data_IF_628612007687
#
_entry.id   IF_628612007687
#
_cell.length_a   1.000
_cell.length_b   1.000
_cell.length_c   1.000
_cell.angle_alpha   90.00
_cell.angle_beta   90.00
_cell.angle_gamma   90.00
#
_symmetry.space_group_name_H-M   'P 1'
#
loop_
_entity.id
_entity.type
_entity.pdbx_description
1 polymer ?
#
# COMPACT_ATOMS: atom_id res chain seq x y z
N UNK A 1 -0.50 5.68 -28.26
CA UNK A 1 0.08 5.09 -27.16
C UNK A 1 -0.60 3.89 -27.07
N UNK A 2 -0.43 2.82 -27.06
CA UNK A 2 -0.77 1.99 -26.75
C UNK A 2 -0.83 1.52 -25.42
N UNK A 3 -2.06 1.57 -24.83
CA UNK A 3 -2.71 0.83 -23.47
C UNK A 3 -2.71 -0.48 -24.03
N UNK A 4 -1.71 -1.64 -23.27
CA UNK A 4 -2.05 -2.67 -23.14
C UNK A 4 -2.89 -3.03 -22.13
N UNK A 5 -4.20 -3.63 -23.24
CA UNK A 5 -4.94 -4.57 -22.18
C UNK A 5 -4.50 -5.51 -21.62
N UNK A 6 -4.65 -5.13 -20.22
CA UNK A 6 -4.32 -7.09 -19.81
C UNK A 6 -5.77 -7.68 -19.74
N UNK A 7 -5.30 -8.95 -20.04
CA UNK A 7 -6.53 -9.31 -20.96
C UNK A 7 -6.31 -10.23 -19.27
N UNK A 8 -7.58 -10.56 -18.57
CA UNK A 8 -7.80 -11.33 -17.15
C UNK A 8 -8.17 -12.52 -17.37
N UNK A 9 -7.07 -13.39 -17.52
CA UNK A 9 -7.57 -14.62 -17.73
C UNK A 9 -7.86 -15.46 -16.68
N UNK A 10 -8.83 -15.34 -15.51
CA UNK A 10 -9.31 -16.41 -15.21
C UNK A 10 -8.75 -18.01 -15.02
N UNK A 11 -7.99 -18.08 -14.87
CA UNK A 11 -7.61 -19.91 -15.08
C UNK A 11 -7.96 -20.26 -13.30
N UNK A 12 -8.94 -20.25 -12.76
CA UNK A 12 -9.47 -21.23 -11.88
C UNK A 12 -8.49 -22.82 -11.90
N UNK A 13 -7.40 -22.61 -11.61
CA UNK A 13 -6.46 -24.11 -11.46
C UNK A 13 -7.27 -24.48 -9.83
N UNK A 14 -7.94 -25.98 -9.84
CA UNK A 14 -8.39 -26.33 -8.99
C UNK A 14 -7.62 -27.42 -9.20
N UNK A 15 -6.44 -27.40 -8.13
CA UNK A 15 -5.39 -28.25 -7.75
C UNK A 15 -5.16 -29.35 -6.31
N UNK A 16 -5.61 -30.34 -6.45
CA UNK A 16 -5.75 -31.07 -5.19
C UNK A 16 -4.70 -31.37 -4.62
N UNK A 17 -3.51 -30.31 -4.69
CA UNK A 17 -2.24 -30.64 -3.93
C UNK A 17 -2.52 -29.64 -3.00
N UNK A 18 -1.95 -29.95 -1.68
CA UNK A 18 -1.50 -29.66 -0.73
C UNK A 18 -0.86 -27.77 -0.67
N UNK A 19 -2.05 -27.16 -0.57
CA UNK A 19 -1.08 -26.02 -0.65
C UNK A 19 -0.20 -25.44 0.35
N UNK A 20 1.01 -24.76 -0.61
CA UNK A 20 2.15 -24.56 0.59
C UNK A 20 2.28 -23.29 0.65
N UNK A 21 3.05 -22.82 1.67
CA UNK A 21 3.12 -21.32 1.70
C UNK A 21 3.42 -20.22 0.88
N UNK A 22 4.03 -21.09 -0.43
CA UNK A 22 4.99 -20.80 -1.28
C UNK A 22 4.00 -19.96 -2.31
N UNK A 23 3.19 -20.90 -2.51
CA UNK A 23 1.85 -20.67 -3.24
C UNK A 23 0.75 -19.52 -2.91
N UNK A 24 0.46 -19.56 -1.39
CA UNK A 24 -0.08 -17.98 -0.47
C UNK A 24 0.12 -16.78 -0.85
N UNK A 25 1.89 -16.88 -0.82
CA UNK A 25 2.82 -15.78 -1.75
C UNK A 25 2.55 -15.43 -3.05
N UNK A 26 2.24 -16.07 -3.95
CA UNK A 26 2.02 -16.21 -5.12
C UNK A 26 1.13 -15.78 -5.08
N UNK A 27 0.20 -16.27 -5.04
CA UNK A 27 -1.53 -15.28 -5.17
C UNK A 27 -2.10 -14.34 -4.69
N UNK A 28 -0.78 -13.34 -3.92
CA UNK A 28 -0.45 -11.98 -3.29
C UNK A 28 -0.53 -11.35 -4.96
N UNK A 29 0.16 -11.38 -5.74
CA UNK A 29 0.77 -10.68 -6.57
C UNK A 29 -0.58 -10.54 -8.07
N UNK A 30 -1.67 -11.76 -7.69
CA UNK A 30 -3.06 -11.30 -7.99
C UNK A 30 -3.95 -10.29 -7.07
N UNK A 31 -3.78 -10.06 -6.36
CA UNK A 31 -4.81 -9.67 -5.47
C UNK A 31 -4.78 -8.11 -5.72
N UNK A 32 -6.03 -7.43 -6.02
CA UNK A 32 -6.51 -6.26 -6.63
C UNK A 32 -5.60 -4.92 -5.71
N UNK A 33 -5.38 -5.02 -4.61
CA UNK A 33 -4.90 -4.16 -3.83
C UNK A 33 -3.23 -3.78 -3.71
N UNK A 34 -2.44 -4.82 -4.56
CA UNK A 34 -1.43 -4.96 -4.62
C UNK A 34 -1.08 -4.06 -6.06
N UNK A 35 -2.54 -4.61 -7.49
CA UNK A 35 -2.50 -4.35 -8.36
C UNK A 35 -2.77 -2.57 -8.14
N UNK A 36 -3.43 -2.22 -7.27
CA UNK A 36 -3.86 -0.64 -7.10
C UNK A 36 -2.26 -0.14 -6.69
N UNK A 37 -1.29 -0.76 -5.86
CA UNK A 37 0.15 -0.24 -5.46
C UNK A 37 0.54 0.04 -6.85
N UNK A 38 0.22 -0.75 -8.08
CA UNK A 38 1.08 -0.84 -9.28
C UNK A 38 0.80 -0.02 -9.79
N UNK A 39 -0.31 0.40 -10.00
CA UNK A 39 -1.20 1.75 -10.39
C UNK A 39 -0.90 3.11 -9.94
N UNK A 40 -1.15 2.87 -8.72
CA UNK A 40 -0.50 4.03 -8.08
C UNK A 40 1.71 4.64 -8.34
N UNK A 41 1.64 3.42 -8.49
CA UNK A 41 3.58 3.46 -8.95
C UNK A 41 3.64 3.79 -10.12
N UNK A 42 2.64 3.81 -10.80
CA UNK A 42 2.73 3.94 -12.46
C UNK A 42 1.99 5.53 -12.41
N UNK A 43 1.55 6.08 -11.37
CA UNK A 43 0.48 7.53 -11.84
C UNK A 43 2.08 7.87 -11.25
N UNK A 44 2.70 8.14 -10.03
CA UNK A 44 3.94 8.65 -9.84
C UNK A 44 4.77 8.66 -10.84
N UNK A 45 4.98 7.70 -11.92
CA UNK A 45 5.62 7.89 -12.87
C UNK A 45 5.25 8.95 -14.05
N UNK A 46 4.16 8.29 -14.25
CA UNK A 46 3.36 9.59 -15.04
C UNK A 46 3.24 10.98 -14.31
N UNK A 47 2.85 11.04 -13.47
CA UNK A 47 3.35 12.74 -12.81
C UNK A 47 4.16 13.16 -13.17
N UNK A 48 5.81 12.64 -13.17
CA UNK A 48 6.96 12.74 -13.63
C UNK A 48 6.62 13.50 -15.10
N UNK A 49 6.46 12.19 -15.97
CA UNK A 49 5.86 12.65 -17.37
C UNK A 49 5.01 14.04 -17.38
N UNK A 50 4.47 13.69 -16.56
CA UNK A 50 3.28 15.14 -16.77
C UNK A 50 4.06 16.99 -16.62
N UNK A 51 4.87 16.65 -15.26
CA UNK A 51 5.89 18.02 -15.48
C UNK A 51 7.03 18.10 -16.03
N UNK A 52 7.33 17.34 -16.51
CA UNK A 52 8.19 16.99 -18.03
C UNK A 52 7.89 17.56 -19.11
N UNK A 53 6.60 17.58 -19.26
CA UNK A 53 5.88 17.59 -20.81
C UNK A 53 5.31 19.39 -20.63
N UNK A 54 5.30 20.02 -19.63
CA UNK A 54 5.65 20.91 -19.71
C UNK A 54 6.60 22.12 -19.90
N UNK A 55 7.78 21.68 -20.07
CA UNK A 55 9.27 21.90 -20.83
C UNK A 55 8.61 21.70 -22.96
N UNK A 56 7.82 21.16 -23.46
CA UNK A 56 7.77 21.36 -24.90
C UNK A 56 6.55 22.77 -24.67
N UNK A 57 6.66 22.96 -26.25
CA UNK A 57 5.95 23.53 -26.73
C UNK A 57 4.66 23.47 -26.72
N UNK A 58 3.80 24.21 -26.67
CA UNK A 58 2.53 24.29 -26.78
C UNK A 58 1.66 25.10 -28.18
N UNK A 59 1.14 24.17 -28.54
CA UNK A 59 0.57 24.48 -29.69
C UNK A 59 -0.87 25.56 -29.62
N UNK A 60 -1.46 26.51 -30.41
CA UNK A 60 -2.91 26.39 -29.95
C UNK A 60 -3.42 27.28 -31.03
N UNK A 61 -4.62 27.24 -32.05
CA UNK A 61 -5.25 27.76 -32.28
C UNK A 61 -6.29 28.76 -31.85
N UNK A 62 -6.36 29.92 -32.29
CA UNK A 62 -7.41 30.51 -32.37
C UNK A 62 -8.08 31.49 -33.05
N UNK A 63 -8.79 31.46 -32.77
CA UNK A 63 -10.00 32.61 -34.16
C UNK A 63 -10.34 33.76 -33.17
N UNK A 64 -10.78 34.91 -33.48
CA UNK A 64 -11.19 36.51 -33.15
C UNK A 64 -11.74 36.99 -33.86
N UNK A 65 -12.97 37.72 -33.60
CA UNK A 65 -14.00 38.87 -34.23
C UNK A 65 -13.95 39.91 -33.36
N UNK A 66 -13.69 40.79 -33.75
CA UNK A 66 -13.33 42.15 -32.89
C UNK A 66 -14.07 43.18 -33.65
N UNK A 67 -14.89 44.00 -33.25
CA UNK A 67 -15.72 44.94 -33.65
C UNK A 67 -15.30 46.53 -33.14
N UNK A 68 -14.98 47.66 -33.76
CA UNK A 68 -14.28 48.54 -32.67
C UNK A 68 -15.27 49.45 -33.17
N UNK A 69 -15.02 50.49 -32.27
CA UNK A 69 -16.19 52.02 -32.31
C UNK A 69 -14.82 53.01 -33.28
N UNK A 70 -14.14 52.75 -33.75
CA UNK A 70 -12.99 53.39 -34.22
C UNK A 70 -12.01 52.21 -35.15
N UNK A 71 -11.72 52.78 -36.56
CA UNK A 71 -11.17 52.04 -37.41
C UNK A 71 -9.31 51.99 -36.28
N UNK A 72 -9.09 50.93 -36.41
CA UNK A 72 -7.95 50.54 -35.98
C UNK A 72 -6.92 49.25 -36.71
N UNK A 73 -5.70 49.64 -36.82
CA UNK A 73 -4.90 48.61 -37.30
C UNK A 73 -5.15 47.06 -37.41
N UNK A 74 -5.08 46.42 -39.18
CA UNK A 74 -4.83 45.22 -39.30
C UNK A 74 -3.96 44.46 -38.60
N UNK A 75 -2.67 45.38 -38.98
CA UNK A 75 -1.10 45.08 -38.99
C UNK A 75 -0.84 46.40 -37.91
N UNK A 76 0.63 45.80 -37.53
CA UNK A 76 1.26 46.75 -36.42
C UNK A 76 2.27 47.39 -37.61
N UNK A 77 1.68 48.84 -38.17
CA UNK A 77 2.79 49.61 -39.09
C UNK A 77 3.11 50.75 -38.61
N UNK A 78 4.37 51.62 -39.11
CA UNK A 78 4.92 52.54 -38.47
C UNK A 78 4.11 53.59 -39.45
N UNK A 79 4.19 54.95 -38.68
CA UNK A 79 3.27 56.03 -39.12
C UNK A 79 3.78 56.39 -41.44
N UNK A 80 5.20 55.88 -41.08
CA UNK A 80 5.63 56.38 -42.29
C UNK A 80 5.47 55.56 -43.26
N UNK A 81 5.47 53.92 -42.98
CA UNK A 81 5.04 52.62 -44.11
C UNK A 81 3.32 53.20 -44.24
N UNK A 82 2.55 53.06 -43.01
CA UNK A 82 1.32 53.82 -43.23
C UNK A 82 0.78 54.85 -44.06
N UNK A 83 1.32 56.28 -43.93
CA UNK A 83 1.51 57.12 -44.61
C UNK A 83 1.65 56.92 -46.36
N UNK A 84 2.71 56.27 -46.58
CA UNK A 84 3.23 55.82 -48.27
C UNK A 84 2.44 55.21 -48.55
N UNK A 85 1.20 53.97 -47.72
CA UNK A 85 0.33 52.97 -47.92
C UNK A 85 -0.88 54.03 -48.78
N UNK A 86 -1.05 55.34 -48.14
CA UNK A 86 -2.07 56.06 -48.11
C UNK A 86 -1.93 57.20 -49.23
N UNK A 87 -0.76 57.20 -50.01
CA UNK A 87 -0.62 58.09 -51.08
C UNK A 87 -0.64 57.10 -52.10
N UNK A 88 -0.78 56.20 -51.73
CA UNK A 88 -0.30 55.15 -53.16
C UNK A 88 -1.62 54.22 -53.75
N UNK A 89 -1.99 54.72 -54.94
CA UNK A 89 -3.01 54.48 -55.69
C UNK A 89 -3.17 53.07 -55.37
N UNK A 90 -4.32 52.45 -55.34
CA UNK A 90 -4.82 50.87 -55.71
C UNK A 90 -3.99 50.24 -54.24
N UNK A 91 -3.21 50.52 -53.12
CA UNK A 91 -3.06 49.95 -51.91
C UNK A 91 -3.70 50.15 -51.35
N UNK A 92 -4.48 48.67 -50.35
CA UNK A 92 -5.19 48.99 -48.76
C UNK A 92 -4.25 49.87 -48.09
N UNK A 93 -4.86 50.95 -47.18
CA UNK A 93 -4.32 51.11 -45.50
C UNK A 93 -5.01 49.85 -44.93
N UNK A 94 -4.18 49.27 -43.59
CA UNK A 94 -4.83 48.16 -42.91
C UNK A 94 -5.56 48.84 -42.25
N UNK A 95 -6.92 49.64 -41.97
CA UNK A 95 -7.63 49.84 -41.20
C UNK A 95 -8.53 49.39 -41.06
N UNK A 96 -9.61 48.84 -40.42
CA UNK A 96 -10.24 48.39 -40.44
C UNK A 96 -11.47 48.45 -39.20
N UNK A 97 -13.23 48.72 -38.77
CA UNK A 97 -13.63 48.72 -37.54
C UNK A 97 -13.91 46.87 -37.20
N UNK A 98 -14.05 46.55 -38.34
CA UNK A 98 -14.77 44.57 -38.21
C UNK A 98 -13.02 44.08 -38.36
N UNK A 99 -12.57 43.31 -37.34
CA UNK A 99 -11.25 42.59 -37.59
C UNK A 99 -12.01 41.36 -37.69
N UNK A 100 -11.46 40.03 -38.32
CA UNK A 100 -11.85 38.45 -38.08
C UNK A 100 -9.86 38.24 -37.94
N UNK A 101 -9.62 37.73 -37.29
CA UNK A 101 -8.15 36.73 -36.87
C UNK A 101 -8.81 35.87 -36.68
N UNK A 102 -7.62 34.88 -37.75
CA UNK A 102 -7.19 33.24 -37.46
C UNK A 102 -5.89 32.96 -37.13
N UNK A 103 -5.84 31.95 -36.25
CA UNK A 103 -3.81 32.06 -36.11
C UNK A 103 -3.23 30.84 -35.72
N UNK A 104 -1.83 30.95 -35.19
CA UNK A 104 -1.41 30.07 -34.65
C UNK A 104 -0.61 30.81 -33.39
N UNK A 105 -0.93 30.21 -32.41
CA UNK A 105 -0.13 30.59 -31.15
C UNK A 105 1.12 29.44 -30.22
N UNK A 106 2.53 29.51 -30.67
CA UNK A 106 3.43 28.44 -30.03
C UNK A 106 3.74 29.13 -28.88
N UNK A 107 3.74 28.59 -27.88
CA UNK A 107 4.35 29.26 -26.25
C UNK A 107 5.44 27.65 -26.07
N UNK A 108 6.37 28.18 -25.39
CA UNK A 108 7.64 27.31 -25.41
C UNK A 108 8.46 27.72 -24.05
N UNK A 109 8.72 27.08 -22.99
CA UNK A 109 9.40 27.64 -21.64
C UNK A 109 10.57 27.14 -22.49
N UNK A 110 11.95 28.28 -22.29
CA UNK A 110 13.41 27.59 -22.49
C UNK A 110 13.91 27.93 -21.28
N UNK A 111 13.38 28.50 -20.16
CA UNK A 111 14.22 28.48 -19.08
C UNK A 111 13.35 28.43 -17.83
N UNK A 112 12.86 27.37 -17.40
CA UNK A 112 11.92 27.74 -15.74
C UNK A 112 12.47 26.49 -14.59
N UNK A 113 13.38 27.41 -13.72
CA UNK A 113 13.83 26.34 -12.71
C UNK A 113 13.05 25.77 -12.10
N UNK A 114 11.74 26.52 -11.49
CA UNK A 114 10.60 25.72 -11.02
C UNK A 114 10.38 24.57 -11.72
N UNK A 115 10.38 24.34 -12.59
CA UNK A 115 9.62 23.03 -13.71
C UNK A 115 11.00 21.50 -13.29
N UNK A 116 11.99 22.29 -13.00
CA UNK A 116 13.68 21.18 -12.72
C UNK A 116 12.99 20.83 -11.43
N UNK A 117 13.08 21.45 -10.15
CA UNK A 117 12.40 20.92 -8.81
C UNK A 117 11.18 20.23 -8.55
N UNK A 118 10.17 20.58 -10.12
CA UNK A 118 8.89 19.73 -9.39
C UNK A 118 9.48 18.66 -10.33
N UNK A 119 9.92 18.24 -11.32
CA UNK A 119 10.16 17.15 -11.77
C UNK A 119 10.98 16.31 -11.05
N UNK A 120 11.96 16.68 -10.11
CA UNK A 120 12.80 16.03 -9.29
C UNK A 120 11.85 15.58 -7.95
N UNK A 121 10.50 16.22 -7.47
CA UNK A 121 9.92 16.19 -6.92
C UNK A 121 8.94 14.85 -7.30
N UNK A 122 8.43 14.99 -8.40
CA UNK A 122 7.83 13.80 -8.72
C UNK A 122 8.56 12.56 -9.20
N UNK A 123 9.97 12.67 -9.46
CA UNK A 123 10.83 11.68 -9.00
C UNK A 123 10.78 11.01 -7.76
N UNK A 124 10.90 11.83 -6.65
CA UNK A 124 11.04 11.30 -5.56
C UNK A 124 9.54 10.93 -4.67
N UNK A 125 8.36 11.70 -5.43
CA UNK A 125 7.50 10.57 -5.21
C UNK A 125 7.02 9.21 -5.70
N UNK A 126 7.37 9.27 -6.66
CA UNK A 126 7.36 8.04 -7.83
C UNK A 126 8.30 6.37 -7.01
N UNK A 127 9.43 7.00 -6.62
CA UNK A 127 10.14 6.30 -5.29
C UNK A 127 9.50 5.72 -4.12
N UNK A 128 8.64 6.77 -3.38
CA UNK A 128 7.92 6.41 -2.61
C UNK A 128 6.83 5.98 -2.58
N UNK A 129 6.13 5.53 -4.20
CA UNK A 129 5.37 4.68 -4.22
C UNK A 129 5.77 3.26 -4.71
N UNK A 130 6.84 3.32 -4.98
CA UNK A 130 7.49 2.18 -5.32
C UNK A 130 7.85 1.34 -3.95
N UNK A 131 7.88 1.96 -3.19
CA UNK A 131 9.20 1.44 -1.91
C UNK A 131 7.67 1.02 -0.92
N UNK A 132 6.52 2.49 -1.14
CA UNK A 132 5.12 1.60 -0.86
C UNK A 132 4.39 0.34 -0.84
N UNK A 133 4.44 -0.13 -2.12
CA UNK A 133 4.26 -0.80 -2.90
C UNK A 133 4.72 -2.53 -1.90
N UNK A 134 6.42 -2.21 -1.98
CA UNK A 134 7.25 -3.02 -1.93
C UNK A 134 6.82 -3.31 -0.35
N UNK A 135 6.47 -2.63 0.79
CA UNK A 135 6.08 -2.37 2.07
C UNK A 135 4.95 -3.15 2.49
N UNK A 136 3.72 -2.49 1.24
CA UNK A 136 2.52 -3.38 1.23
C UNK A 136 2.33 -4.65 1.21
N UNK A 137 3.35 -4.96 0.27
CA UNK A 137 3.41 -6.71 -0.29
C UNK A 137 3.97 -7.10 1.28
N UNK A 138 4.96 -6.84 1.70
CA UNK A 138 6.09 -7.41 2.92
C UNK A 138 4.71 -7.05 4.14
N UNK A 139 3.76 -6.42 4.08
CA UNK A 139 2.60 -6.55 4.77
C UNK A 139 1.98 -7.81 5.10
N UNK A 140 1.45 -7.89 3.92
CA UNK A 140 0.45 -9.01 3.29
C UNK A 140 1.34 -10.36 3.44
N UNK A 141 2.15 -10.30 3.10
CA UNK A 141 3.04 -11.43 3.63
C UNK A 141 2.73 -11.82 5.26
N UNK A 142 3.61 -10.76 5.64
CA UNK A 142 3.83 -10.92 7.37
C UNK A 142 2.21 -11.61 7.79
N UNK A 143 0.84 -10.93 7.50
CA UNK A 143 -0.41 -11.06 7.35
C UNK A 143 -0.78 -13.05 7.74
N UNK A 144 -0.17 -13.25 6.35
CA UNK A 144 -0.37 -14.45 5.51
C UNK A 144 0.27 -15.91 6.97
N UNK A 145 1.62 -15.17 7.34
CA UNK A 145 2.58 -15.84 8.40
C UNK A 145 1.83 -15.88 9.52
N UNK A 146 1.37 -14.47 10.20
CA UNK A 146 1.07 -14.62 11.24
C UNK A 146 -0.73 -15.47 11.25
N UNK A 147 -1.15 -15.26 10.25
CA UNK A 147 -2.93 -16.07 10.22
C UNK A 147 -2.63 -17.67 10.47
N UNK A 148 -1.80 -18.11 9.31
CA UNK A 148 -1.25 -19.42 8.91
C UNK A 148 -0.75 -19.69 10.36
N UNK A 149 0.35 -19.36 11.31
CA UNK A 149 0.76 -19.90 12.35
C UNK A 149 -0.22 -19.67 13.44
N UNK A 150 -1.36 -18.79 13.72
CA UNK A 150 -2.70 -19.13 14.40
C UNK A 150 -3.41 -20.39 14.12
N UNK A 151 -3.60 -20.27 12.97
CA UNK A 151 -4.37 -21.19 12.72
C UNK A 151 -3.74 -22.85 12.52
N UNK A 152 -2.53 -23.13 12.53
CA UNK A 152 -1.80 -24.27 13.24
C UNK A 152 -1.85 -24.06 14.17
N UNK A 153 -1.64 -23.35 15.39
CA UNK A 153 -1.87 -23.58 16.88
C UNK A 153 -3.44 -24.13 17.02
N UNK A 154 -4.54 -23.09 16.38
CA UNK A 154 -5.64 -23.92 16.72
C UNK A 154 -6.45 -25.22 16.07
N UNK A 155 -5.31 -26.03 14.93
CA UNK A 155 -5.71 -26.65 14.21
C UNK A 155 -5.25 -27.88 15.31
N UNK A 156 -3.86 -28.08 16.04
CA UNK A 156 -3.41 -28.62 16.95
C UNK A 156 -4.18 -28.64 18.36
N UNK A 157 -4.87 -27.59 18.51
CA UNK A 157 -5.80 -27.37 20.17
C UNK A 157 -7.21 -28.22 19.75
N UNK A 158 -7.45 -28.18 18.57
CA UNK A 158 -8.68 -29.21 17.88
C UNK A 158 -8.19 -30.70 18.14
N UNK A 159 -7.14 -31.06 17.46
CA UNK A 159 -6.80 -32.09 17.32
C UNK A 159 -6.74 -32.79 19.04
N UNK A 160 -5.91 -32.12 20.38
CA UNK A 160 -5.94 -32.41 21.29
C UNK A 160 -7.22 -32.67 21.95
N UNK A 161 -7.97 -31.65 22.01
CA UNK A 161 -9.69 -31.46 22.74
C UNK A 161 -10.41 -32.58 21.82
N UNK A 162 -10.48 -32.69 20.53
CA UNK A 162 -11.28 -34.09 20.19
C UNK A 162 -10.81 -35.32 20.78
N UNK A 163 -9.48 -35.26 21.22
CA UNK A 163 -8.56 -36.64 21.60
C UNK A 163 -9.48 -36.97 23.39
N UNK A 164 -9.18 -35.36 23.54
CA UNK A 164 -10.13 -35.50 25.07
C UNK A 164 -11.16 -35.68 25.08
N UNK A 165 -11.89 -34.89 24.26
CA UNK A 165 -13.28 -35.58 24.44
C UNK A 165 -13.93 -37.06 24.02
N UNK A 166 -13.02 -38.07 23.27
CA UNK A 166 -13.34 -38.93 23.24
C UNK A 166 -12.86 -39.54 24.42
N UNK A 167 -11.88 -39.68 24.89
CA UNK A 167 -11.00 -40.04 26.23
C UNK A 167 -12.51 -39.76 27.78
N UNK A 168 -13.41 -38.71 27.63
CA UNK A 168 -13.93 -37.91 28.59
C UNK A 168 -15.08 -39.23 28.03
N UNK A 169 -15.88 -39.35 27.05
CA UNK A 169 -17.15 -40.17 26.42
C UNK A 169 -16.81 -41.80 26.97
N UNK A 170 -15.56 -42.36 27.23
CA UNK A 170 -15.18 -43.41 27.24
C UNK A 170 -15.82 -43.47 29.15
N UNK A 171 -15.10 -42.70 29.49
CA UNK A 171 -15.12 -42.61 30.87
C UNK A 171 -16.88 -42.17 30.91
N UNK A 172 -17.32 -41.67 30.74
CA UNK A 172 -18.78 -41.39 30.60
C UNK A 172 -19.81 -43.21 30.76
N UNK A 173 -19.30 -43.33 29.68
CA UNK A 173 -19.83 -45.04 29.33
C UNK A 173 -19.28 -46.10 30.65
N UNK A 174 -18.11 -45.83 31.33
CA UNK A 174 -17.70 -46.64 32.23
C UNK A 174 -18.41 -46.50 33.53
N UNK A 175 -18.48 -45.03 33.62
CA UNK A 175 -19.16 -44.41 34.90
C UNK A 175 -21.17 -44.80 34.59
N UNK A 176 -21.55 -44.51 33.25
CA UNK A 176 -22.82 -45.58 33.05
C UNK A 176 -23.40 -46.78 33.52
N UNK A 177 -22.44 -47.91 32.89
CA UNK A 177 -22.50 -49.01 33.79
C UNK A 177 -21.96 -48.85 34.78
N UNK A 178 -21.46 -48.41 35.53
CA UNK A 178 -21.63 -48.28 37.33
C UNK A 178 -22.62 -47.51 38.12
N UNK A 179 -23.39 -46.28 37.35
CA UNK A 179 -24.41 -46.12 38.01
C UNK A 179 -25.60 -46.72 37.77
N UNK A 180 -25.72 -47.73 36.38
CA UNK A 180 -27.09 -48.74 36.10
C UNK A 180 -26.74 -49.84 36.91
N UNK A 181 -25.80 -50.30 37.65
CA UNK A 181 -25.21 -51.43 38.57
C UNK A 181 -25.16 -50.83 40.28
N UNK A 182 -25.74 -49.31 39.99
CA UNK A 182 -25.70 -49.13 41.53
C UNK A 182 -24.52 -48.92 42.71
N UNK A 183 -23.37 -48.78 41.68
CA UNK A 183 -22.21 -49.22 42.41
C UNK A 183 -21.58 -47.46 42.34
N UNK A 184 -22.30 -46.45 41.59
CA UNK A 184 -21.86 -44.78 41.89
C UNK A 184 -23.31 -44.33 41.61
N UNK A 185 -23.23 -43.06 42.51
CA UNK A 185 -24.84 -42.08 42.62
C UNK A 185 -24.66 -41.15 41.08
N UNK A 186 -25.89 -41.13 40.80
CA UNK A 186 -25.82 -40.66 39.47
C UNK A 186 -25.46 -39.09 38.95
N UNK A 187 -25.36 -38.55 40.07
CA UNK A 187 -24.78 -37.14 39.77
C UNK A 187 -23.34 -37.67 39.31
N UNK A 188 -22.66 -38.35 39.75
CA UNK A 188 -21.30 -38.63 39.06
C UNK A 188 -21.39 -38.95 37.28
N UNK A 189 -22.52 -38.99 36.62
CA UNK A 189 -23.00 -38.81 35.25
C UNK A 189 -23.17 -37.53 34.83
N UNK A 190 -24.06 -36.92 35.09
CA UNK A 190 -24.23 -35.39 35.29
C UNK A 190 -22.78 -34.44 35.40
N UNK A 191 -21.95 -35.07 35.91
CA UNK A 191 -20.41 -34.15 35.85
C UNK A 191 -19.89 -34.90 34.90
N UNK A 192 -19.54 -35.51 34.48
CA UNK A 192 -19.22 -35.55 33.06
C UNK A 192 -20.00 -35.50 31.73
N UNK A 193 -21.52 -35.50 31.73
CA UNK A 193 -22.32 -34.75 30.89
C UNK A 193 -21.85 -33.24 30.81
N UNK A 194 -21.55 -32.21 32.07
CA UNK A 194 -21.11 -31.21 31.83
C UNK A 194 -20.07 -30.76 31.39
N UNK A 195 -19.23 -31.80 31.45
CA UNK A 195 -17.66 -31.61 31.18
C UNK A 195 -17.54 -31.89 29.87
N UNK A 196 -18.21 -32.88 29.02
CA UNK A 196 -18.70 -33.04 27.52
C UNK A 196 -19.32 -32.22 26.95
N UNK A 197 -19.67 -31.17 27.36
CA UNK A 197 -20.61 -30.09 27.10
C UNK A 197 -19.71 -28.77 26.82
N UNK A 198 -18.79 -28.69 27.94
CA UNK A 198 -17.59 -27.71 28.38
C UNK A 198 -16.77 -28.05 26.77
N UNK A 199 -16.11 -29.29 26.66
CA UNK A 199 -15.10 -29.52 25.43
C UNK A 199 -15.98 -29.26 24.27
N UNK A 200 -17.48 -29.43 24.03
CA UNK A 200 -17.81 -29.35 22.95
C UNK A 200 -18.27 -27.82 22.47
N UNK A 201 -18.50 -26.64 23.50
CA UNK A 201 -18.23 -25.50 23.49
C UNK A 201 -16.51 -24.97 23.30
N UNK A 202 -16.15 -25.67 23.59
CA UNK A 202 -14.70 -24.94 23.90
C UNK A 202 -14.03 -25.49 21.94
N UNK A 203 -14.64 -26.73 21.41
CA UNK A 203 -14.45 -26.95 20.30
C UNK A 203 -15.28 -25.77 18.93
N UNK A 204 -16.52 -25.33 19.56
CA UNK A 204 -17.28 -24.54 18.70
C UNK A 204 -16.16 -23.28 18.65
N UNK A 205 -15.97 -22.67 19.68
CA UNK A 205 -15.48 -21.04 19.83
C UNK A 205 -13.78 -21.48 18.70
N UNK A 206 -12.89 -22.77 18.97
CA UNK A 206 -12.23 -22.94 18.13
C UNK A 206 -12.10 -23.11 16.87
N UNK A 207 -13.49 -23.74 16.51
CA UNK A 207 -14.02 -23.40 15.13
C UNK A 207 -14.23 -21.96 14.47
N UNK A 208 -14.86 -21.37 15.24
CA UNK A 208 -15.57 -19.84 14.60
C UNK A 208 -13.62 -19.17 14.53
N UNK A 209 -12.62 -19.13 15.78
CA UNK A 209 -11.67 -18.58 15.38
C UNK A 209 -10.79 -18.93 14.15
N UNK A 210 -11.13 -20.41 13.84
CA UNK A 210 -10.51 -20.82 12.48
C UNK A 210 -11.09 -20.33 11.65
N UNK A 211 -12.30 -20.57 11.31
CA UNK A 211 -12.84 -20.29 10.12
C UNK A 211 -12.39 -18.21 9.90
N UNK A 212 -12.18 -17.56 10.91
CA UNK A 212 -11.69 -15.88 11.36
C UNK A 212 -10.45 -15.94 10.55
N UNK A 213 -9.38 -17.17 11.14
CA UNK A 213 -7.79 -17.48 10.56
C UNK A 213 -8.28 -17.16 8.56
N UNK A 214 -8.64 -18.30 8.37
CA UNK A 214 -9.03 -19.01 7.04
C UNK A 214 -9.43 -17.80 6.01
N UNK A 215 -10.67 -17.18 6.60
CA UNK A 215 -11.15 -15.81 5.67
C UNK A 215 -10.30 -14.82 6.19
N UNK A 216 -9.46 -14.72 6.54
CA UNK A 216 -8.56 -13.50 6.38
C UNK A 216 -7.18 -14.05 5.40
N UNK A 217 -6.85 -15.33 5.34
CA UNK A 217 -6.02 -15.63 4.39
C UNK A 217 -6.69 -15.48 3.04
N UNK A 218 -7.80 -16.01 2.84
CA UNK A 218 -8.58 -15.96 1.66
C UNK A 218 -9.24 -14.59 1.20
N UNK A 219 -9.44 -13.56 2.38
CA UNK A 219 -9.29 -12.52 1.64
C UNK A 219 -8.04 -11.81 1.03
N UNK A 220 -6.76 -12.18 1.23
CA UNK A 220 -5.69 -11.68 0.97
C UNK A 220 -4.63 -12.58 0.07
N UNK A 221 -5.52 -13.91 -0.79
CA UNK A 221 -4.84 -15.00 -1.27
C UNK A 221 -5.65 -15.33 -2.71
N UNK A 222 -7.44 -14.98 -2.33
CA UNK A 222 -8.25 -15.69 -2.41
C UNK A 222 -8.31 -16.95 -2.75
N UNK A 223 -7.53 -18.14 -1.58
CA UNK A 223 -7.58 -19.32 -1.69
C UNK A 223 -8.17 -19.60 -0.25
N UNK A 224 -9.09 -20.70 -0.39
CA UNK A 224 -9.77 -21.35 0.84
C UNK A 224 -8.82 -22.83 1.54
N UNK A 225 -8.92 -22.16 2.74
CA UNK A 225 -7.49 -23.17 2.81
C UNK A 225 -8.76 -24.39 4.10
N UNK A 226 -8.45 -25.32 4.43
CA UNK A 226 -9.17 -26.26 5.06
C UNK A 226 -8.04 -26.32 6.77
N UNK A 227 -7.17 -26.67 6.58
CA UNK A 227 -6.00 -26.46 7.71
C UNK A 227 -4.96 -25.82 7.79
N UNK A 228 -3.77 -25.40 8.71
CA UNK A 228 -2.50 -24.69 7.91
C UNK A 228 -1.99 -25.71 7.60
N UNK A 229 -0.70 -24.55 6.61
CA UNK A 229 0.35 -24.87 6.44
C UNK A 229 1.57 -24.68 6.71
N UNK A 230 2.36 -26.07 6.58
CA UNK A 230 3.36 -26.36 7.09
C UNK A 230 4.56 -24.56 6.67
N UNK A 231 5.17 -24.64 7.72
CA UNK A 231 6.01 -23.29 8.03
C UNK A 231 7.90 -23.79 8.21
N UNK A 232 8.55 -23.72 7.30
CA UNK A 232 9.95 -23.71 7.75
C UNK A 232 11.15 -22.38 7.96
N UNK A 233 11.58 -21.82 8.24
CA UNK A 233 12.58 -20.89 8.36
C UNK A 233 13.77 -21.18 7.95
N UNK A 234 14.42 -21.13 5.88
CA UNK A 234 15.29 -21.43 5.49
C UNK A 234 16.27 -20.53 5.52
N UNK A 235 15.78 -19.36 5.52
CA UNK A 235 17.11 -17.96 5.64
C UNK A 235 16.98 -16.99 6.93
N UNK A 236 17.90 -16.89 7.19
CA UNK A 236 18.06 -15.96 8.32
C UNK A 236 17.55 -14.59 7.96
N UNK A 237 16.90 -13.80 9.08
CA UNK A 237 16.54 -12.24 8.42
C UNK A 237 17.94 -11.18 8.44
N UNK A 238 17.58 -10.41 7.54
CA UNK A 238 18.55 -9.82 6.86
C UNK A 238 18.23 -8.27 7.87
N UNK A 239 18.94 -7.91 9.07
CA UNK A 239 18.64 -6.63 9.16
C UNK A 239 19.26 -5.33 9.60
N UNK A 240 19.94 -4.98 7.68
CA UNK A 240 20.40 -4.14 7.63
C UNK A 240 20.22 -2.66 7.45
N UNK A 241 18.54 -2.34 7.40
CA UNK A 241 18.03 -1.44 7.27
C UNK A 241 16.68 -0.76 7.82
N UNK A 242 16.39 -0.04 8.54
CA UNK A 242 14.63 0.39 8.82
C UNK A 242 13.89 0.24 7.18
N UNK A 243 13.22 -0.59 6.41
CA UNK A 243 13.33 -0.35 5.47
C UNK A 243 11.89 0.25 5.71
N UNK A 244 11.20 0.05 6.22
CA UNK A 244 9.58 0.88 6.84
C UNK A 244 9.82 2.00 6.69
N UNK A 245 10.46 2.77 6.78
CA UNK A 245 11.16 4.11 6.68
C UNK A 245 11.59 5.10 5.61
N UNK A 246 11.65 4.10 4.32
CA UNK A 246 11.96 4.30 2.51
C UNK A 246 10.62 5.45 2.20
N UNK A 247 9.82 4.87 2.10
CA UNK A 247 8.51 5.50 1.47
C UNK A 247 8.65 6.93 2.21
N UNK A 248 8.91 7.03 3.54
CA UNK A 248 8.91 8.85 4.46
C UNK A 248 10.27 9.12 3.62
N UNK A 249 11.38 8.82 3.51
CA UNK A 249 12.71 9.34 3.54
C UNK A 249 12.39 9.98 2.04
N UNK A 250 11.86 9.33 0.89
CA UNK A 250 11.90 9.47 -0.26
C UNK A 250 10.28 10.64 -0.09
N UNK A 251 9.41 10.72 0.36
CA UNK A 251 8.40 11.88 0.71
C UNK A 251 9.33 13.02 1.23
N UNK A 252 10.42 13.53 2.28
CA UNK A 252 10.78 14.21 2.97
C UNK A 252 11.96 14.96 1.27
N UNK A 253 12.07 13.84 1.00
CA UNK A 253 13.09 14.86 -0.42
C UNK A 253 12.21 15.34 -1.35
N UNK A 254 11.02 14.86 -1.52
CA UNK A 254 9.99 15.28 -2.76
C UNK A 254 9.76 16.72 -1.47
N UNK A 255 9.30 16.74 -0.74
CA UNK A 255 9.08 18.32 0.42
C UNK A 255 10.27 18.93 -0.03
N UNK A 256 11.35 18.63 0.07
CA UNK A 256 12.57 19.30 -0.04
C UNK A 256 12.68 20.05 -1.48
N UNK A 257 12.47 19.34 -2.40
CA UNK A 257 12.00 19.59 -3.70
C UNK A 257 10.94 20.35 -3.74
N UNK A 258 9.94 20.44 -3.33
CA UNK A 258 8.62 21.26 -3.73
C UNK A 258 9.22 22.83 -2.78
N UNK A 259 9.71 22.67 -1.66
CA UNK A 259 9.96 24.09 -1.07
C UNK A 259 11.26 25.04 -1.90
N UNK A 260 12.18 23.87 -2.68
CA UNK A 260 12.58 24.30 -3.66
C UNK A 260 12.05 25.30 -4.90
N UNK A 261 10.96 24.40 -5.29
CA UNK A 261 10.30 24.77 -6.94
C UNK A 261 9.25 25.92 -6.07
N UNK A 262 8.98 26.27 -4.50
CA UNK A 262 8.05 27.06 -4.74
C UNK A 262 9.22 28.65 -4.69
N UNK A 263 10.40 28.61 -3.74
CA UNK A 263 11.68 29.48 -3.96
C UNK A 263 11.70 29.74 -5.20
N UNK A 264 11.74 28.78 -6.05
CA UNK A 264 12.16 28.85 -7.61
C UNK A 264 11.52 30.00 -8.60
N UNK A 265 9.85 29.24 -8.08
CA UNK A 265 8.54 30.46 -8.46
C UNK A 265 9.21 31.49 -8.67
N UNK A 266 9.57 32.20 -7.17
CA UNK A 266 9.07 33.55 -6.46
C UNK A 266 11.04 33.83 -7.12
N UNK A 267 12.03 33.62 -7.03
CA UNK A 267 13.16 34.22 -7.58
C UNK A 267 13.85 34.14 -8.74
N UNK A 268 13.51 33.06 -9.73
CA UNK A 268 14.20 32.42 -10.57
C UNK A 268 13.50 33.53 -12.02
N UNK A 269 14.01 33.98 -12.99
CA UNK A 269 13.78 34.14 -14.06
C UNK A 269 13.07 33.11 -14.85
N UNK A 270 12.20 33.48 -15.60
CA UNK A 270 11.07 32.87 -16.71
C UNK A 270 11.20 32.94 -17.64
N UNK A 271 12.36 31.98 -18.77
CA UNK A 271 12.11 32.52 -20.26
C UNK A 271 11.43 31.55 -21.26
N UNK A 272 10.70 32.59 -21.86
CA UNK A 272 9.86 31.71 -22.94
C UNK A 272 10.19 32.52 -24.18
N UNK A 273 9.99 31.09 -25.24
CA UNK A 273 9.83 31.57 -26.90
C UNK A 273 7.84 31.82 -26.92
N UNK A 274 7.56 32.77 -27.64
CA UNK A 274 6.42 33.00 -28.20
C UNK A 274 6.72 33.18 -29.60
N UNK A 275 6.03 32.20 -30.46
CA UNK A 275 5.58 32.67 -32.00
C UNK A 275 4.14 32.43 -31.85
N UNK A 276 3.99 33.55 -32.78
CA UNK A 276 2.16 34.36 -33.55
C UNK A 276 2.64 33.96 -34.75
N UNK A 277 1.36 33.17 -35.25
CA UNK A 277 1.14 34.12 -36.96
C UNK A 277 -0.19 34.09 -36.98
N UNK A 278 -0.84 34.97 -37.65
CA UNK A 278 -2.09 35.12 -38.14
C UNK A 278 -2.44 35.54 -39.51
N UNK A 279 -3.80 34.87 -39.92
CA UNK A 279 -4.75 35.93 -40.81
C UNK A 279 -5.59 36.77 -40.88
N UNK A 280 -5.45 37.90 -40.88
CA UNK A 280 -6.23 38.64 -40.27
C UNK A 280 -6.54 39.56 -41.50
N UNK A 281 -8.71 39.37 -41.48
CA UNK A 281 -9.66 39.28 -42.13
C UNK A 281 -10.36 41.21 -41.65
N UNK A 282 -10.67 42.05 -42.99
CA UNK A 282 -11.34 43.01 -42.45
C UNK A 282 -12.27 43.10 -43.96
N UNK A 283 -13.91 43.19 -43.37
CA UNK A 283 -14.64 43.36 -44.15
C UNK A 283 -14.92 44.49 -44.83
N UNK A 284 -14.33 45.45 -44.32
CA UNK A 284 -14.52 46.89 -45.31
C UNK A 284 -12.97 47.39 -44.91
N UNK A 285 -12.02 47.93 -45.93
CA UNK A 285 -10.76 48.51 -45.67
C UNK A 285 -11.48 50.37 -45.70
N UNK A 286 -10.64 51.20 -44.85
CA UNK A 286 -11.63 52.33 -44.72
C UNK A 286 -10.82 53.35 -46.00
N UNK A 287 -10.05 52.77 -46.64
CA UNK A 287 -9.59 53.57 -47.89
C UNK A 287 -10.08 52.52 -49.45
N UNK A 288 -10.40 51.59 -49.47
CA UNK A 288 -11.20 50.47 -50.41
C UNK A 288 -12.34 50.74 -50.65
N UNK A 289 -12.88 50.32 -49.22
CA UNK A 289 -13.99 49.82 -49.37
C UNK A 289 -14.28 48.23 -49.57
N UNK A 290 -13.65 47.85 -49.63
CA UNK A 290 -13.08 46.67 -50.11
C UNK A 290 -12.73 45.24 -48.70
N UNK A 291 -13.23 44.19 -48.85
CA UNK A 291 -12.42 42.87 -47.92
C UNK A 291 -11.00 43.00 -48.74
N UNK A 292 -10.20 42.99 -47.26
CA UNK A 292 -8.66 43.06 -47.20
C UNK A 292 -7.87 41.99 -45.97
N UNK A 293 -7.32 41.19 -46.94
CA UNK A 293 -6.73 40.02 -45.66
C UNK A 293 -4.98 40.02 -45.86
N UNK A 294 -4.68 40.04 -44.91
CA UNK A 294 -3.07 40.37 -44.17
C UNK A 294 -2.64 39.09 -43.26
N UNK A 295 -1.63 38.67 -43.60
CA UNK A 295 -0.85 37.68 -42.77
C UNK A 295 -0.01 38.52 -41.85
N UNK A 296 0.28 38.22 -40.55
CA UNK A 296 1.09 38.95 -39.64
C UNK A 296 1.76 37.44 -38.42
N UNK A 297 2.42 37.81 -38.21
CA UNK A 297 3.43 37.14 -37.51
C UNK A 297 4.69 37.65 -37.10
N UNK A 298 5.12 37.15 -35.74
CA UNK A 298 6.31 37.90 -34.54
C UNK A 298 6.80 36.25 -34.17
N UNK A 299 7.82 36.86 -33.59
CA UNK A 299 8.98 35.62 -32.51
C UNK A 299 8.68 37.00 -31.40
N UNK A 300 9.20 36.68 -29.98
CA UNK A 300 9.65 36.67 -29.27
C UNK A 300 10.34 36.38 -27.80
N UNK A 301 11.07 36.43 -27.46
CA UNK A 301 11.62 35.71 -26.33
C UNK A 301 11.70 36.86 -25.45
N UNK A 302 11.07 36.42 -24.30
CA UNK A 302 10.57 37.31 -23.08
C UNK A 302 11.12 36.79 -21.91
N UNK A 303 11.84 37.75 -21.32
CA UNK A 303 11.97 37.22 -19.89
C UNK A 303 11.24 37.75 -18.73
N UNK A 304 10.69 37.55 -17.80
CA UNK A 304 9.89 37.76 -16.30
C UNK A 304 10.68 37.43 -15.15
N UNK A 305 10.85 38.26 -14.35
CA UNK A 305 11.38 38.32 -13.29
C UNK A 305 10.19 38.65 -12.14
N UNK A 306 9.76 37.96 -11.44
CA UNK A 306 9.27 38.50 -9.99
C UNK A 306 9.40 38.97 -9.03
N UNK A 307 9.05 40.96 -9.31
CA UNK A 307 9.94 41.38 -7.98
C UNK A 307 9.32 41.15 -7.04
N UNK A 308 8.06 41.75 -6.71
CA UNK A 308 7.22 41.34 -5.62
C UNK A 308 5.88 40.57 -5.66
N UNK A 309 5.68 39.45 -4.65
CA UNK A 309 4.71 38.76 -4.58
C UNK A 309 4.59 38.59 -2.93
N UNK A 310 3.46 39.37 -2.47
CA UNK A 310 3.76 38.82 -0.76
C UNK A 310 3.02 37.33 -0.83
N UNK A 311 1.81 36.98 -1.67
CA UNK A 311 1.48 35.38 -1.75
C UNK A 311 2.62 34.25 -1.76
N UNK A 312 3.16 34.48 -2.88
CA UNK A 312 4.39 33.07 -3.21
C UNK A 312 5.20 33.37 -1.61
N UNK A 313 5.47 34.46 -0.60
CA UNK A 313 6.28 34.41 0.13
C UNK A 313 5.63 33.31 1.47
N UNK A 314 3.95 33.61 1.29
CA UNK A 314 3.73 32.82 2.15
C UNK A 314 3.23 31.52 1.57
N UNK A 315 3.39 30.91 0.45
CA UNK A 315 3.49 29.77 0.20
C UNK A 315 4.91 28.86 0.57
N UNK A 316 6.07 29.81 0.26
CA UNK A 316 7.43 29.22 0.92
C UNK A 316 7.02 28.82 2.52
N UNK A 317 6.42 30.02 3.52
CA UNK A 317 6.51 29.62 4.63
C UNK A 317 5.70 28.42 5.21
N UNK A 318 4.50 27.85 4.10
CA UNK A 318 3.53 27.07 4.03
C UNK A 318 4.53 25.82 4.19
N UNK A 319 5.21 25.88 2.89
CA UNK A 319 6.02 24.70 2.57
C UNK A 319 6.95 24.65 3.31
N UNK A 320 8.00 25.48 4.18
CA UNK A 320 8.56 25.48 5.33
C UNK A 320 7.83 24.31 6.35
N UNK A 321 7.04 25.05 6.89
CA UNK A 321 6.36 24.05 8.26
C UNK A 321 6.01 22.49 7.24
N UNK A 322 5.65 22.17 6.22
CA UNK A 322 5.02 21.42 5.97
C UNK A 322 6.66 20.27 5.80
N UNK A 323 7.61 20.33 5.69
CA UNK A 323 8.73 20.09 5.31
C UNK A 323 8.96 19.82 6.46
N UNK A 324 9.23 20.73 7.72
CA UNK A 324 9.34 20.51 8.88
C UNK A 324 8.22 19.27 9.77
N UNK A 325 7.26 19.38 9.20
CA UNK A 325 6.55 18.13 9.66
C UNK A 325 6.74 17.03 9.37
N UNK A 326 7.14 16.94 7.85
CA UNK A 326 7.64 15.70 7.00
C UNK A 326 8.93 15.06 8.49
N UNK A 327 10.06 15.78 8.44
CA UNK A 327 10.75 15.37 9.09
C UNK A 327 10.42 14.94 10.60
N UNK A 328 9.49 15.79 11.26
CA UNK A 328 9.14 15.46 12.62
C UNK A 328 8.72 14.27 12.57
N UNK A 329 7.84 13.92 11.80
CA UNK A 329 7.23 12.31 11.33
C UNK A 329 8.08 11.46 11.21
N UNK A 330 9.04 11.59 10.78
CA UNK A 330 9.81 10.57 10.22
C UNK A 330 10.12 10.19 11.34
N UNK A 331 11.12 11.06 12.34
CA UNK A 331 11.62 11.09 13.52
C UNK A 331 11.06 10.16 14.84
N UNK A 332 9.65 10.69 14.75
CA UNK A 332 8.60 9.94 15.27
C UNK A 332 8.35 8.38 14.82
N UNK A 333 8.26 8.24 13.70
CA UNK A 333 8.18 6.45 13.06
C UNK A 333 9.32 5.95 13.52
N UNK A 334 10.64 6.41 13.14
CA UNK A 334 12.29 5.78 13.28
C UNK A 334 11.95 5.76 15.03
N UNK A 335 12.18 6.57 15.73
CA UNK A 335 12.14 5.88 17.22
C UNK A 335 11.19 5.10 18.16
N UNK A 336 9.53 5.06 17.28
CA UNK A 336 8.73 4.01 17.30
C UNK A 336 9.19 2.68 16.86
N UNK A 337 9.58 2.30 15.42
CA UNK A 337 10.20 1.22 14.98
C UNK A 337 11.58 0.99 15.94
N UNK A 338 12.01 1.37 16.39
CA UNK A 338 13.28 1.20 16.86
C UNK A 338 12.95 0.74 18.24
N UNK A 339 11.86 1.26 19.18
CA UNK A 339 11.91 0.45 20.02
C UNK A 339 10.77 -0.67 19.83
N UNK A 340 10.16 -0.55 18.95
CA UNK A 340 9.35 -2.10 17.80
C UNK A 340 10.55 -2.95 17.81
N UNK A 341 11.49 -2.87 17.43
CA UNK A 341 12.23 -3.87 17.08
C UNK A 341 13.21 -4.16 18.60
N UNK A 342 13.46 -3.66 19.30
CA UNK A 342 14.22 -3.94 20.18
C UNK A 342 13.17 -4.63 21.67
N UNK A 343 11.93 -4.27 21.81
CA UNK A 343 11.01 -5.37 22.30
C UNK A 343 10.67 -6.49 21.59
N UNK A 344 10.67 -6.45 20.34
CA UNK A 344 10.80 -7.81 19.23
C UNK A 344 11.42 -8.87 19.06
N UNK A 345 12.62 -7.96 19.71
CA UNK A 345 14.06 -8.87 20.07
C UNK A 345 14.31 -9.64 21.36
N UNK A 346 13.80 -9.08 22.30
CA UNK A 346 13.60 -9.42 23.91
C UNK A 346 12.66 -10.36 23.73
N UNK A 347 11.73 -9.76 23.11
CA UNK A 347 10.21 -10.90 23.26
C UNK A 347 10.84 -12.46 22.43
N UNK A 348 11.15 -12.58 21.39
CA UNK A 348 12.10 -13.97 20.95
C UNK A 348 12.78 -14.58 21.69
N UNK A 349 13.44 -13.85 22.16
CA UNK A 349 14.34 -14.89 23.32
C UNK A 349 13.63 -15.36 24.26
N UNK A 350 12.51 -14.53 24.91
CA UNK A 350 11.92 -15.37 25.91
C UNK A 350 10.98 -16.26 25.29
N UNK A 351 10.53 -16.30 24.17
CA UNK A 351 9.49 -17.28 23.34
C UNK A 351 10.53 -18.56 22.89
N UNK A 352 11.86 -18.37 22.85
CA UNK A 352 12.69 -18.96 22.69
C UNK A 352 12.94 -19.92 23.90
N UNK A 353 13.42 -19.63 24.65
CA UNK A 353 13.12 -19.92 26.19
C UNK A 353 11.83 -20.82 26.76
N UNK A 354 10.28 -20.27 26.35
CA UNK A 354 9.25 -20.61 26.37
C UNK A 354 8.95 -21.38 25.67
N UNK A 355 9.73 -21.86 24.62
CA UNK A 355 9.22 -22.73 23.97
C UNK A 355 9.99 -24.25 24.28
N UNK A 356 11.04 -24.11 24.55
CA UNK A 356 11.84 -25.51 25.15
C UNK A 356 11.25 -25.29 26.45
N UNK A 357 10.84 -24.62 27.28
CA UNK A 357 10.40 -25.08 28.91
C UNK A 357 8.76 -25.87 28.13
N UNK A 358 8.10 -25.15 27.56
CA UNK A 358 6.44 -26.15 27.13
C UNK A 358 6.60 -27.12 26.19
N UNK A 359 7.61 -27.57 25.69
CA UNK A 359 8.46 -28.85 24.93
C UNK A 359 8.57 -29.75 25.98
N UNK A 360 9.39 -29.41 27.27
CA UNK A 360 9.62 -30.56 27.49
C UNK A 360 8.58 -30.42 29.36
N UNK A 361 7.65 -29.91 29.57
CA UNK A 361 6.53 -29.81 30.12
C UNK A 361 5.81 -31.18 29.49
N UNK A 362 5.35 -31.05 28.51
CA UNK A 362 4.55 -31.33 27.27
C UNK A 362 5.44 -33.17 27.57
N UNK A 363 6.65 -33.06 27.85
CA UNK A 363 7.08 -34.66 28.03
C UNK A 363 6.72 -35.19 29.12
N UNK A 364 6.62 -34.42 30.80
CA UNK A 364 6.73 -34.87 31.54
C UNK A 364 5.26 -34.74 31.75
N UNK A 365 4.19 -33.91 31.16
CA UNK A 365 2.27 -34.54 30.99
C UNK A 365 2.19 -35.15 30.79
N UNK A 366 2.85 -36.04 29.41
CA UNK A 366 2.55 -37.62 28.93
C UNK A 366 3.02 -38.63 29.85
N UNK A 367 4.16 -38.52 30.69
CA UNK A 367 4.62 -39.57 31.55
C UNK A 367 3.83 -39.83 32.60
N UNK A 368 3.30 -38.27 33.19
CA UNK A 368 2.01 -38.57 33.93
C UNK A 368 0.57 -38.92 33.71
N UNK A 369 0.29 -39.01 32.63
CA UNK A 369 -0.87 -39.33 32.13
C UNK A 369 -0.71 -41.05 31.56
N UNK A 370 -0.03 -41.21 31.24
CA UNK A 370 0.65 -42.76 31.32
C UNK A 370 0.63 -43.44 32.46
N UNK A 371 1.15 -43.15 33.84
CA UNK A 371 1.32 -43.44 35.20
C UNK A 371 -0.17 -43.04 35.77
N UNK A 372 -0.72 -42.21 35.39
CA UNK A 372 -2.12 -42.06 36.10
C UNK A 372 -3.55 -43.00 35.47
N UNK A 373 -3.21 -43.24 33.91
CA UNK A 373 -3.77 -44.40 33.34
C UNK A 373 -3.96 -46.00 34.05
N UNK A 374 -2.46 -46.18 34.33
CA UNK A 374 -2.12 -47.50 35.16
C UNK A 374 -3.03 -47.69 36.31
N UNK A 375 -2.62 -46.49 36.74
CA UNK A 375 -3.67 -45.80 38.45
C UNK A 375 -4.74 -46.42 38.37
N UNK A 376 -5.36 -45.86 37.58
CA UNK A 376 -6.81 -45.86 37.34
C UNK A 376 -7.28 -47.62 37.14
N UNK A 377 -6.67 -48.32 36.19
CA UNK A 377 -7.04 -49.75 35.90
C UNK A 377 -6.68 -50.75 37.18
N UNK A 378 -6.07 -50.04 38.24
CA UNK A 378 -5.75 -50.79 38.74
C UNK A 378 -6.61 -50.42 40.29
N UNK A 379 -7.58 -49.44 39.78
CA UNK A 379 -8.31 -48.77 40.98
C UNK A 379 -7.44 -48.24 41.77
N UNK A 380 -6.59 -47.53 42.06
CA UNK A 380 -5.13 -46.93 42.85
C UNK A 380 -5.71 -45.18 42.79
N UNK A 381 -6.22 -44.70 41.39
CA UNK A 381 -6.70 -43.43 41.28
C UNK A 381 -8.41 -43.33 41.25
N UNK A 382 -8.92 -42.03 41.38
CA UNK A 382 -10.32 -42.33 40.87
C UNK A 382 -10.47 -41.28 39.18
N UNK A 383 -11.48 -41.45 38.64
CA UNK A 383 -12.05 -41.34 36.98
C UNK A 383 -11.78 -39.74 37.11
N UNK A 384 -12.00 -39.06 37.82
CA UNK A 384 -11.82 -37.35 38.56
C UNK A 384 -10.56 -36.86 38.47
N UNK A 385 -9.60 -37.79 39.11
CA UNK A 385 -8.13 -37.35 39.10
C UNK A 385 -7.25 -37.16 37.98
N UNK A 386 -7.83 -38.32 36.96
CA UNK A 386 -7.22 -38.80 35.62
C UNK A 386 -7.40 -37.71 34.69
N UNK A 387 -8.75 -37.50 35.09
CA UNK A 387 -9.36 -36.18 34.02
C UNK A 387 -8.14 -35.06 34.17
N UNK A 388 -7.96 -34.65 35.34
CA UNK A 388 -6.86 -33.69 35.91
C UNK A 388 -5.80 -33.92 35.01
N UNK A 389 -4.93 -35.01 34.82
CA UNK A 389 -4.07 -35.30 33.72
C UNK A 389 -4.08 -34.88 32.50
N UNK A 390 -5.37 -35.22 31.93
CA UNK A 390 -5.65 -35.26 30.58
C UNK A 390 -5.53 -33.50 30.37
N UNK A 391 -6.46 -32.69 30.95
CA UNK A 391 -6.35 -31.48 31.27
C UNK A 391 -4.71 -30.84 31.68
N UNK A 392 -4.18 -31.71 32.29
CA UNK A 392 -2.60 -31.26 32.17
C UNK A 392 -2.21 -31.00 30.78
N UNK A 393 -2.36 -32.19 30.25
CA UNK A 393 -1.32 -32.75 28.86
C UNK A 393 -1.93 -31.36 27.85
N UNK A 394 -3.78 -31.11 27.53
CA UNK A 394 -4.20 -30.60 26.83
C UNK A 394 -3.71 -29.20 27.08
N UNK A 395 -3.68 -28.14 28.34
CA UNK A 395 -3.07 -26.97 28.90
C UNK A 395 -1.52 -26.86 28.65
N UNK A 396 -0.59 -27.60 28.57
CA UNK A 396 0.55 -28.13 27.96
C UNK A 396 1.10 -27.90 26.14
N UNK A 397 0.12 -28.86 25.67
CA UNK A 397 0.13 -28.55 24.26
C UNK A 397 -0.18 -27.15 23.92
N UNK A 398 -1.21 -26.53 24.37
CA UNK A 398 -2.12 -25.22 24.24
C UNK A 398 -1.22 -24.40 24.42
N UNK A 399 -0.03 -24.10 25.20
CA UNK A 399 0.76 -23.23 25.31
C UNK A 399 1.75 -23.76 24.92
N UNK A 400 2.11 -24.45 24.37
CA UNK A 400 3.75 -24.57 23.39
C UNK A 400 3.05 -24.43 21.92
N UNK A 401 1.77 -24.71 21.56
CA UNK A 401 1.79 -24.01 20.08
C UNK A 401 1.70 -22.53 20.10
N UNK A 402 0.85 -22.14 21.17
CA UNK A 402 0.82 -20.73 21.37
C UNK A 402 2.12 -19.53 21.48
N UNK A 403 2.73 -20.24 22.25
CA UNK A 403 4.25 -19.63 22.01
C UNK A 403 5.00 -19.88 20.80
N UNK A 404 4.83 -20.85 19.84
CA UNK A 404 5.27 -21.30 18.11
C UNK A 404 4.95 -20.13 17.78
N UNK A 405 3.35 -20.04 17.58
CA UNK A 405 2.44 -19.13 16.86
C UNK A 405 2.69 -17.35 17.48
N UNK A 406 3.40 -16.93 18.20
CA UNK A 406 3.78 -15.70 18.67
C UNK A 406 4.36 -15.67 18.44
N UNK A 407 5.69 -16.69 17.97
CA UNK A 407 7.23 -16.40 17.82
C UNK A 407 7.27 -16.07 16.25
N UNK A 408 6.45 -17.02 15.45
CA UNK A 408 6.31 -16.43 13.61
C UNK A 408 5.35 -15.17 13.99
N UNK A 409 4.72 -14.73 14.78
CA UNK A 409 3.97 -13.39 14.67
C UNK A 409 5.08 -12.46 14.94
N UNK A 410 5.74 -12.41 15.89
CA UNK A 410 7.26 -11.79 16.17
C UNK A 410 8.40 -11.72 14.72
N UNK A 411 8.66 -12.50 14.56
CA UNK A 411 9.32 -12.52 13.40
C UNK A 411 8.51 -12.52 12.13
N UNK A 412 7.20 -12.06 11.52
CA UNK A 412 6.51 -11.58 10.62
C UNK A 412 6.81 -9.93 10.78
N UNK A 413 6.65 -9.40 11.69
CA UNK A 413 6.60 -8.07 12.45
C UNK A 413 8.20 -7.31 12.02
N UNK A 414 9.07 -8.02 12.01
CA UNK A 414 10.57 -7.67 11.90
C UNK A 414 10.67 -7.93 10.76
N UNK A 415 10.42 -8.91 10.11
CA UNK A 415 10.06 -8.86 8.23
C UNK A 415 9.62 -7.60 7.50
N UNK A 416 9.06 -7.43 8.01
CA UNK A 416 7.95 -5.88 7.39
C UNK A 416 9.16 -4.64 7.69
N UNK A 417 9.48 -4.55 9.23
CA UNK A 417 10.34 -3.35 9.46
C UNK A 417 11.66 -3.63 8.76
N UNK A 418 12.12 -4.67 8.64
CA UNK A 418 13.47 -4.99 7.79
C UNK A 418 12.97 -5.01 6.42
N UNK A 419 12.23 -4.78 5.85
CA UNK A 419 11.49 -5.49 4.41
C UNK A 419 12.17 -6.57 4.01
N UNK A 420 12.25 -7.62 4.33
CA UNK A 420 12.67 -9.18 4.13
C UNK A 420 10.94 -9.97 3.19
N UNK A 421 12.03 -9.87 1.97
CA UNK A 421 10.34 -10.74 1.44
C UNK A 421 10.46 -12.03 1.99
N UNK A 422 9.24 -12.73 2.59
CA UNK A 422 9.09 -13.70 2.66
C UNK A 422 8.84 -15.27 1.81
N UNK A 423 8.80 -14.58 0.64
CA UNK A 423 8.94 -15.36 -0.86
C UNK A 423 10.42 -16.10 -1.36
N UNK A 424 10.71 -17.20 -0.48
CA UNK A 424 12.01 -17.63 -0.27
C UNK A 424 12.75 -17.92 0.76
N UNK A 425 12.00 -17.33 1.63
CA UNK A 425 12.78 -17.54 3.09
C UNK A 425 12.16 -18.39 4.01
N UNK A 426 11.34 -18.75 3.56
CA UNK A 426 9.91 -19.27 4.27
C UNK A 426 9.36 -20.35 3.18
N UNK A 427 9.53 -21.79 3.26
CA UNK A 427 8.98 -23.49 2.95
C UNK A 427 7.69 -23.79 3.54
#
# INVERSE_FOLDING_TARGET
MKIKTIALSFVAVVSLNATTITELFDALDQQPSLQIDELNKQMGQIGKKKVDSNYYPTLNLFGSYTHYNSPTNLLPLDPITAGKLAQTPGKSVPFAQTIQKVGVLVNMPLYVKELGELSQKMKHLAKSAKYKKMLNLYKSQATILGANSGLEYLDNLLVTLNSTKKSVQNTQNDIKISVDNGRMPGIALDKIDQKLNELDININNINIQRLNLIAKIQKLTNIKLKHSVKMNLDTKLQENSIFALKPLEEKLLASKKDLSAVKSKRYSPKVALNVMYSENYAQEDVKLGKSVHEGYGYYQIGISIPLYDKSKSVDIELKKIQLLKDQKNIEKTKDELKADIQSIKEQLKLLDRSALLTKENIKKQKNLLKFAKVAVKEGRMTQEDYLRYEDGLLSANAKYYQVVSKKWQSIAKLTVIYGNNLKGMIK
#
